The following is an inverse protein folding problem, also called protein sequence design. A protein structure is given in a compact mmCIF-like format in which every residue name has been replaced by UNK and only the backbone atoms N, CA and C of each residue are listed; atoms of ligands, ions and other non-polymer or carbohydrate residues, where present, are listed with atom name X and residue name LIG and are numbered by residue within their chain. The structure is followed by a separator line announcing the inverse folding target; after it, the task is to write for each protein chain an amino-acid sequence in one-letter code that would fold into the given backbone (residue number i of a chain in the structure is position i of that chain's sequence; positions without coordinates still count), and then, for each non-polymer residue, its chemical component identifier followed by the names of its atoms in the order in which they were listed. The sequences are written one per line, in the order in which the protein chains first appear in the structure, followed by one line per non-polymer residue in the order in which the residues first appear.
data_IF_588678539307
#
_entry.id   IF_588678539307
#
_cell.length_a   1.000
_cell.length_b   1.000
_cell.length_c   1.000
_cell.angle_alpha   90.00
_cell.angle_beta   90.00
_cell.angle_gamma   90.00
#
_symmetry.space_group_name_H-M   'P 1'
#
loop_
_entity.id
_entity.type
_entity.pdbx_description
1 polymer ?
#
# COMPACT_ATOMS: atom_id res chain seq x y z
N UNK A 1 19.67 -10.02 -19.12
CA UNK A 1 18.61 -9.58 -17.82
C UNK A 1 17.94 -8.65 -17.35
N UNK A 2 18.91 -7.74 -17.47
CA UNK A 2 18.22 -5.95 -17.67
C UNK A 2 16.95 -5.70 -18.24
N UNK A 3 17.34 -6.06 -19.60
CA UNK A 3 16.11 -6.13 -20.50
C UNK A 3 14.83 -6.94 -20.17
N UNK A 4 14.55 -7.67 -19.32
CA UNK A 4 13.44 -8.19 -18.48
C UNK A 4 13.03 -7.56 -17.46
N UNK A 5 13.56 -7.15 -16.55
CA UNK A 5 13.46 -6.23 -15.75
C UNK A 5 12.89 -4.69 -16.27
N UNK A 6 13.49 -4.44 -17.37
CA UNK A 6 12.96 -3.02 -17.57
C UNK A 6 11.28 -3.16 -18.61
N UNK A 7 11.00 -4.60 -19.09
CA UNK A 7 9.94 -4.55 -19.54
C UNK A 7 8.70 -4.63 -18.64
N UNK A 8 8.98 -5.40 -17.47
CA UNK A 8 8.11 -5.83 -16.26
C UNK A 8 8.34 -4.55 -15.90
N UNK A 9 9.11 -3.64 -15.35
CA UNK A 9 8.65 -2.29 -14.51
C UNK A 9 7.90 -1.52 -15.30
N UNK A 10 7.85 -1.09 -16.96
CA UNK A 10 7.52 -0.54 -17.57
C UNK A 10 5.76 -0.69 -17.66
N UNK A 11 6.04 -2.36 -17.98
CA UNK A 11 4.12 -2.86 -17.68
C UNK A 11 3.48 -2.56 -16.37
N UNK A 12 4.67 -2.91 -15.28
CA UNK A 12 3.41 -2.42 -14.54
C UNK A 12 3.51 -1.34 -13.63
N UNK A 13 4.26 -0.13 -14.30
CA UNK A 13 4.46 1.49 -13.85
C UNK A 13 3.18 1.73 -14.94
N UNK A 14 2.82 1.61 -16.35
CA UNK A 14 1.78 1.54 -17.11
C UNK A 14 0.43 1.39 -16.68
N UNK A 15 0.42 -0.07 -15.65
CA UNK A 15 -0.89 -0.16 -15.44
C UNK A 15 -1.74 0.46 -14.20
N UNK A 16 -0.34 0.54 -13.47
CA UNK A 16 -0.37 1.77 -11.88
C UNK A 16 -0.98 3.07 -12.33
N UNK A 17 -0.11 3.43 -13.63
CA UNK A 17 -0.74 4.96 -14.35
C UNK A 17 -2.16 5.25 -14.21
N UNK A 18 -2.61 4.52 -15.17
CA UNK A 18 -4.36 3.94 -15.34
C UNK A 18 -5.23 4.95 -14.31
N UNK A 19 -4.29 4.36 -12.51
CA UNK A 19 -5.15 4.75 -11.50
C UNK A 19 -5.59 6.25 -11.33
N UNK A 20 -6.97 5.92 -11.22
CA UNK A 20 -7.02 8.07 -10.92
C UNK A 20 -8.57 7.77 -10.04
N UNK A 21 -8.04 7.79 -8.69
CA UNK A 21 -8.54 8.31 -7.34
C UNK A 21 -8.33 9.17 -6.45
N UNK A 22 -9.21 9.74 -5.66
CA UNK A 22 -8.67 10.86 -4.98
C UNK A 22 -7.95 10.87 -3.81
N UNK A 23 -7.89 9.06 -3.36
CA UNK A 23 -7.06 8.40 -2.25
C UNK A 23 -6.40 7.74 -2.85
N UNK A 24 -5.48 7.70 -3.95
CA UNK A 24 -4.50 7.24 -4.62
C UNK A 24 -3.63 8.19 -5.35
N UNK A 25 -2.41 8.06 -4.67
CA UNK A 25 -1.24 8.27 -5.39
C UNK A 25 -1.13 8.42 -6.92
N UNK A 26 -1.05 9.16 -7.28
CA UNK A 26 -1.32 9.64 -9.09
C UNK A 26 0.43 9.70 -9.28
N UNK A 27 0.50 8.44 -10.44
CA UNK A 27 1.93 8.16 -10.83
C UNK A 27 1.52 8.59 -12.46
N UNK A 28 2.33 9.77 -12.32
CA UNK A 28 2.45 10.49 -14.45
C UNK A 28 3.56 10.39 -14.79
N UNK A 29 4.47 9.30 -14.70
CA UNK A 29 4.86 8.84 -15.83
C UNK A 29 6.37 7.93 -15.22
N UNK A 30 6.92 7.02 -15.99
CA UNK A 30 7.91 5.69 -15.37
C UNK A 30 9.24 5.99 -16.57
N UNK A 31 9.94 6.24 -16.23
CA UNK A 31 11.46 6.25 -16.72
C UNK A 31 12.29 4.60 -16.51
N UNK A 32 12.09 4.32 -17.67
CA UNK A 32 12.93 2.57 -17.62
C UNK A 32 14.11 3.05 -17.83
N UNK A 33 15.20 4.00 -16.87
CA UNK A 33 16.45 4.23 -17.01
C UNK A 33 17.23 2.93 -16.78
N UNK A 34 18.00 2.74 -17.54
CA UNK A 34 19.35 1.28 -18.04
C UNK A 34 20.15 1.65 -16.54
N UNK A 35 20.24 2.59 -15.79
CA UNK A 35 20.87 3.10 -14.81
C UNK A 35 20.52 2.87 -13.38
N UNK A 36 19.31 3.85 -13.38
CA UNK A 36 18.48 4.05 -12.13
C UNK A 36 17.20 4.45 -12.89
N UNK A 37 15.78 3.35 -13.12
CA UNK A 37 15.20 3.66 -13.18
C UNK A 37 13.68 4.36 -11.81
N UNK A 38 13.57 4.93 -12.49
CA UNK A 38 12.32 5.86 -11.60
C UNK A 38 11.02 5.73 -12.09
N UNK A 39 10.15 6.49 -10.99
CA UNK A 39 8.90 6.77 -10.86
C UNK A 39 8.84 8.39 -10.54
N UNK A 40 7.95 8.87 -11.52
CA UNK A 40 7.27 10.21 -11.33
C UNK A 40 5.43 10.28 -11.25
N UNK A 41 5.68 10.78 -9.50
CA UNK A 41 4.49 10.61 -9.02
C UNK A 41 4.05 12.11 -8.26
N UNK A 42 2.96 12.10 -8.09
CA UNK A 42 2.16 13.24 -7.60
C UNK A 42 2.45 13.56 -5.86
N UNK A 43 2.93 14.42 -5.31
CA UNK A 43 3.76 15.01 -4.16
C UNK A 43 2.36 15.13 -3.54
N UNK A 44 2.52 14.46 -2.56
CA UNK A 44 1.57 14.59 -1.62
C UNK A 44 2.09 15.39 -0.30
N UNK A 45 1.83 16.47 0.40
CA UNK A 45 2.32 17.25 1.60
C UNK A 45 1.73 16.42 2.94
N UNK A 46 1.81 15.12 2.98
CA UNK A 46 1.56 14.85 4.13
C UNK A 46 2.14 14.02 4.81
N UNK A 47 1.90 12.97 6.02
CA UNK A 47 3.45 12.37 6.58
C UNK A 47 2.27 10.70 6.22
N UNK A 48 3.61 9.73 6.22
CA UNK A 48 2.97 8.60 6.51
C UNK A 48 2.26 8.40 7.56
N UNK A 49 1.81 7.28 7.58
CA UNK A 49 0.94 6.94 9.03
C UNK A 49 1.73 6.06 10.20
N UNK A 50 2.87 5.90 9.76
CA UNK A 50 4.13 5.40 10.30
C UNK A 50 4.20 6.33 11.48
N UNK A 51 4.50 7.80 11.48
CA UNK A 51 4.24 8.68 12.47
C UNK A 51 3.20 8.62 13.61
N UNK A 52 2.03 8.17 13.36
CA UNK A 52 1.03 7.35 14.11
C UNK A 52 0.84 6.39 15.03
N UNK A 53 1.68 5.64 14.60
CA UNK A 53 1.85 4.46 14.89
C UNK A 53 2.85 3.94 16.39
N UNK A 54 3.09 5.48 17.15
CA UNK A 54 3.69 5.44 18.08
C UNK A 54 2.95 6.00 19.43
N UNK A 55 2.97 5.47 20.22
CA UNK A 55 2.20 5.39 21.85
C UNK A 55 1.97 6.87 22.03
N UNK A 56 3.28 7.73 21.61
CA UNK A 56 2.97 9.27 22.13
C UNK A 56 2.55 9.72 20.84
N UNK A 57 2.19 9.32 19.50
CA UNK A 57 1.71 10.44 18.59
C UNK A 57 0.41 9.69 18.17
N UNK A 58 -0.55 9.04 18.90
CA UNK A 58 -1.81 8.29 18.56
C UNK A 58 -3.11 9.38 17.97
N UNK A 59 -3.62 9.45 16.81
CA UNK A 59 -4.44 9.72 16.22
C UNK A 59 -5.79 9.59 17.63
N UNK A 60 -6.57 10.51 16.88
CA UNK A 60 -8.04 10.46 17.91
C UNK A 60 -8.51 9.27 16.84
N UNK A 61 -9.73 8.29 17.44
CA UNK A 61 -10.06 7.32 16.69
C UNK A 61 -11.57 7.73 15.74
N UNK A 62 -11.77 8.70 15.89
CA UNK A 62 -12.61 9.71 14.72
C UNK A 62 -11.65 9.71 13.52
N UNK A 63 -10.45 10.47 13.70
CA UNK A 63 -9.74 10.54 12.51
C UNK A 63 -8.92 9.40 12.11
N UNK A 64 -9.11 7.72 12.71
CA UNK A 64 -8.53 6.92 12.03
C UNK A 64 -9.38 5.95 11.34
N UNK A 65 -10.70 6.17 12.11
CA UNK A 65 -12.06 5.27 11.46
C UNK A 65 -11.98 6.20 9.74
N UNK A 66 -11.78 7.66 9.61
CA UNK A 66 -11.90 8.54 8.41
C UNK A 66 -11.14 7.73 7.80
N UNK A 67 -9.64 7.75 8.15
CA UNK A 67 -8.68 7.21 7.31
C UNK A 67 -8.89 5.87 6.28
N UNK A 68 -9.17 4.84 7.59
CA UNK A 68 -9.38 3.40 6.69
C UNK A 68 -10.78 3.87 6.09
N UNK A 69 -11.83 4.04 6.20
CA UNK A 69 -12.97 4.83 5.14
C UNK A 69 -11.93 4.56 3.68
N UNK A 70 -11.04 5.94 3.70
CA UNK A 70 -10.59 6.25 2.40
C UNK A 70 -9.71 5.45 1.97
N UNK A 71 -8.91 4.78 3.09
CA UNK A 71 -8.32 3.41 2.50
C UNK A 71 -8.75 2.42 1.67
N UNK A 72 -9.86 1.84 2.52
CA UNK A 72 -10.56 1.21 2.20
C UNK A 72 -11.67 1.20 0.52
N UNK A 73 -12.03 2.47 0.34
CA UNK A 73 -12.60 3.45 -0.70
C UNK A 73 -11.27 2.95 -2.19
N UNK A 74 -9.91 3.37 -1.60
CA UNK A 74 -8.86 3.59 -2.50
C UNK A 74 -8.48 1.74 -2.90
N UNK A 75 -8.34 1.50 -2.02
CA UNK A 75 -8.48 -0.51 -2.24
C UNK A 75 -9.36 -1.36 -3.43
N UNK A 76 -10.66 -0.73 -2.58
CA UNK A 76 -11.76 -1.54 -3.25
C UNK A 76 -11.77 -0.63 -4.87
N UNK A 77 -11.43 0.37 -4.86
CA UNK A 77 -11.14 1.01 -6.57
C UNK A 77 -9.83 0.14 -7.20
N UNK A 78 -8.80 0.39 -6.15
CA UNK A 78 -7.76 -0.58 -7.22
C UNK A 78 -8.10 -1.99 -7.36
N UNK A 79 -9.04 -3.12 -7.29
CA UNK A 79 -9.41 -4.11 -7.09
C UNK A 79 -10.29 -4.35 -7.94
N UNK A 80 -10.93 -3.19 -8.09
CA UNK A 80 -12.07 -3.24 -9.66
C UNK A 80 -11.08 -2.79 -10.86
N UNK A 81 -9.94 -2.25 -10.66
CA UNK A 81 -9.16 -2.34 -11.95
C UNK A 81 -8.13 -3.72 -12.22
N UNK A 82 -8.61 -4.56 -11.37
CA UNK A 82 -8.07 -5.74 -11.52
C UNK A 82 -6.78 -6.09 -10.78
N UNK A 83 -6.53 -5.13 -9.92
CA UNK A 83 -5.14 -5.22 -9.27
C UNK A 83 -5.25 -5.49 -7.76
N UNK A 84 -4.06 -5.86 -7.25
CA UNK A 84 -3.85 -6.20 -5.71
C UNK A 84 -2.97 -5.69 -5.53
N UNK A 85 -2.78 -4.81 -3.82
CA UNK A 85 -1.60 -3.67 -3.88
C UNK A 85 -0.43 -4.91 -2.59
N UNK A 86 -0.96 -5.51 -2.28
CA UNK A 86 0.10 -6.58 -1.48
C UNK A 86 1.10 -5.75 -0.18
N UNK A 87 1.14 -4.86 -0.22
CA UNK A 87 1.83 -4.07 0.49
C UNK A 87 1.31 -2.89 1.37
N UNK A 88 -0.05 -3.30 2.14
CA UNK A 88 -0.80 -2.69 2.65
C UNK A 88 -0.12 -2.44 4.12
N UNK A 89 0.73 -0.93 4.55
CA UNK A 89 1.50 -0.53 5.63
C UNK A 89 1.38 0.87 5.88
N UNK A 90 1.42 1.12 7.21
CA UNK A 90 1.73 2.46 7.16
C UNK A 90 2.76 3.08 6.61
N UNK A 91 3.55 3.00 6.28
CA UNK A 91 4.75 3.39 5.76
C UNK A 91 4.15 3.56 3.86
N UNK A 92 3.07 3.15 3.45
CA UNK A 92 2.82 3.08 2.31
C UNK A 92 1.28 4.24 2.23
N UNK A 93 0.76 4.66 3.25
CA UNK A 93 -0.41 5.05 3.54
C UNK A 93 -0.05 6.79 3.70
N UNK A 94 -0.22 7.46 3.19
CA UNK A 94 -0.14 8.98 3.49
C UNK A 94 -1.38 9.52 3.90
N UNK A 95 -1.07 10.49 5.40
CA UNK A 95 -2.33 11.46 5.91
C UNK A 95 -1.78 12.78 5.79
N UNK A 96 -2.83 13.80 5.61
CA UNK A 96 -2.14 14.74 5.55
C UNK A 96 -3.33 15.26 7.29
N UNK A 97 -2.90 15.38 7.73
CA UNK A 97 -3.97 16.10 9.26
C UNK A 97 -3.73 17.35 9.38
N UNK A 98 -4.11 18.21 9.68
CA UNK A 98 -4.42 19.56 10.27
C UNK A 98 -5.44 20.33 10.85
N UNK A 99 -5.11 21.14 11.61
CA UNK A 99 -5.73 21.18 12.63
C UNK A 99 -6.99 20.46 13.53
N UNK A 100 -6.23 19.15 13.67
CA UNK A 100 -7.03 18.05 13.92
C UNK A 100 -8.43 17.15 13.00
N UNK A 101 -7.76 17.73 11.67
CA UNK A 101 -8.72 17.14 10.88
C UNK A 101 -7.98 16.57 9.76
N UNK A 102 -8.65 15.09 9.26
CA UNK A 102 -7.23 14.33 7.96
C UNK A 102 -8.06 15.11 6.62
N UNK A 103 -7.36 16.34 6.15
CA UNK A 103 -8.08 16.76 4.67
C UNK A 103 -7.29 15.65 3.34
N UNK A 104 -6.57 14.89 3.95
CA UNK A 104 -5.97 14.11 2.65
C UNK A 104 -5.83 12.97 2.96
N UNK A 105 -6.02 11.50 2.46
CA UNK A 105 -5.71 10.10 2.90
C UNK A 105 -5.18 9.47 1.19
N UNK A 106 -3.86 9.11 0.92
CA UNK A 106 -3.34 8.40 -0.16
C UNK A 106 -2.87 6.91 -0.19
N UNK A 107 -3.04 6.08 -0.54
CA UNK A 107 -2.33 4.59 -0.92
C UNK A 107 -1.00 5.08 -1.80
N UNK A 108 0.04 4.87 -1.43
CA UNK A 108 1.28 4.70 -2.79
C UNK A 108 1.94 3.85 -2.26
N UNK A 109 3.09 3.41 -3.27
CA UNK A 109 3.85 2.32 -3.19
C UNK A 109 3.12 1.04 -4.09
N UNK A 110 3.07 1.10 -5.26
CA UNK A 110 2.40 0.05 -5.85
C UNK A 110 3.74 -0.76 -6.97
N UNK A 111 4.42 -0.39 -6.22
CA UNK A 111 5.51 -1.40 -6.74
C UNK A 111 5.82 -3.45 -6.48
N UNK A 112 4.65 -3.14 -5.20
CA UNK A 112 4.48 -5.11 -5.31
C UNK A 112 3.18 -5.37 -5.85
N UNK A 113 2.16 -4.72 -6.56
CA UNK A 113 1.29 -5.48 -6.94
C UNK A 113 1.12 -6.09 -7.66
N UNK A 114 -0.02 -7.55 -7.63
CA UNK A 114 -0.14 -8.43 -8.56
C UNK A 114 -1.40 -7.69 -9.43
N UNK A 115 -1.26 -8.16 -10.72
CA UNK A 115 -2.11 -8.09 -11.83
C UNK A 115 -3.01 -9.17 -11.57
N UNK A 116 -3.78 -9.60 -11.42
CA UNK A 116 -4.94 -10.62 -11.48
C UNK A 116 -4.84 -11.91 -12.91
N UNK A 117 -4.91 -10.84 -13.86
CA UNK A 117 -5.31 -10.90 -15.37
C UNK A 117 -3.88 -11.68 -15.88
N UNK A 118 -2.56 -11.68 -15.61
CA UNK A 118 -1.23 -12.24 -15.54
C UNK A 118 -1.16 -13.76 -15.32
N UNK A 119 -0.95 -14.59 -16.18
CA UNK A 119 -0.86 -16.17 -16.04
C UNK A 119 0.59 -16.50 -14.86
N UNK A 120 1.24 -15.50 -14.85
CA UNK A 120 2.56 -15.79 -13.66
C UNK A 120 2.64 -15.14 -12.52
N UNK A 121 1.65 -16.54 -12.14
CA UNK A 121 1.23 -16.37 -10.08
C UNK A 121 2.23 -16.70 -9.49
N UNK A 122 3.59 -16.39 -9.59
CA UNK A 122 4.57 -16.56 -8.96
C UNK A 122 3.91 -15.53 -7.68
N UNK A 123 3.52 -15.89 -6.67
CA UNK A 123 3.14 -15.31 -5.07
C UNK A 123 4.57 -15.30 -4.88
N UNK A 124 5.67 -14.92 -4.90
CA UNK A 124 6.36 -14.40 -3.74
C UNK A 124 5.85 -13.51 -2.67
N UNK A 125 6.77 -14.00 -1.51
CA UNK A 125 6.39 -13.09 -0.54
C UNK A 125 6.88 -11.92 -0.04
N UNK A 126 6.20 -10.99 -0.96
CA UNK A 126 6.46 -9.67 -1.26
C UNK A 126 5.35 -8.68 -0.04
N UNK A 127 6.39 -7.79 0.70
CA UNK A 127 5.21 -7.52 2.08
C UNK A 127 5.75 -7.38 3.10
N UNK A 128 5.69 -6.47 3.87
CA UNK A 128 5.46 -6.73 5.52
C UNK A 128 5.16 -7.46 6.46
N UNK A 129 6.22 -8.41 6.94
CA UNK A 129 5.32 -9.88 7.84
C UNK A 129 4.15 -9.19 8.82
N UNK A 130 4.14 -8.23 9.30
CA UNK A 130 3.79 -7.86 10.46
C UNK A 130 2.02 -7.64 9.85
N UNK A 131 2.70 -7.22 8.80
CA UNK A 131 0.88 -6.66 8.26
C UNK A 131 0.37 -7.63 6.95
N UNK A 132 0.98 -8.57 6.49
CA UNK A 132 0.81 -9.46 5.84
C UNK A 132 -0.52 -10.82 6.14
N UNK A 133 -1.46 -10.84 4.89
CA UNK A 133 -2.66 -11.84 5.44
C UNK A 133 -1.94 -12.92 5.19
N UNK A 134 -2.72 -14.36 6.26
CA UNK A 134 -2.21 -15.55 5.99
C UNK A 134 -2.33 -16.17 5.14
N UNK A 135 -2.94 -16.43 3.55
CA UNK A 135 -3.20 -16.76 2.52
C UNK A 135 -1.85 -16.09 1.44
N UNK A 136 -1.20 -15.11 2.31
CA UNK A 136 -0.06 -14.14 1.70
C UNK A 136 1.05 -14.95 2.30
N UNK A 137 1.40 -15.05 3.60
CA UNK A 137 2.44 -16.32 3.92
C UNK A 137 2.28 -17.67 3.69
N UNK A 138 1.10 -18.15 3.25
CA UNK A 138 1.06 -19.30 2.85
C UNK A 138 1.68 -19.64 1.21
N UNK A 139 1.55 -18.64 0.69
CA UNK A 139 1.35 -18.56 -0.68
C UNK A 139 0.44 -19.06 -1.65
N UNK A 140 -1.14 -19.20 -0.84
CA UNK A 140 -1.75 -18.82 -1.63
C UNK A 140 -2.74 -18.74 -2.73
N UNK A 141 -3.48 -18.39 -3.18
CA UNK A 141 -4.52 -17.59 -4.36
C UNK A 141 -4.82 -16.31 -3.35
N UNK A 142 -4.28 -15.51 -4.46
CA UNK A 142 -4.74 -14.02 -3.59
C UNK A 142 -5.53 -13.26 -4.75
N UNK A 143 -6.61 -12.32 -3.50
CA UNK A 143 -7.96 -11.38 -3.87
C UNK A 143 -7.99 -10.23 -2.84
N UNK A 144 -8.66 -9.09 -3.37
CA UNK A 144 -8.78 -8.21 -2.61
C UNK A 144 -9.04 -8.90 -1.01
N UNK A 145 -9.31 -9.41 -0.41
CA UNK A 145 -9.24 -9.65 0.90
C UNK A 145 -7.62 -9.31 1.47
N UNK A 146 -6.73 -9.82 0.85
CA UNK A 146 -5.40 -9.43 1.54
C UNK A 146 -5.02 -8.26 2.10
N UNK A 147 -5.22 -7.38 0.61
CA UNK A 147 -5.43 -6.06 1.04
C UNK A 147 -6.14 -5.33 2.41
N UNK A 148 -7.47 -5.89 2.94
CA UNK A 148 -8.50 -5.64 3.48
C UNK A 148 -7.94 -6.10 4.99
N UNK A 149 -7.15 -7.23 4.69
CA UNK A 149 -6.88 -7.55 6.02
C UNK A 149 -5.33 -6.93 6.77
N UNK A 150 -4.56 -6.20 5.45
CA UNK A 150 -3.42 -5.75 5.93
C UNK A 150 -3.61 -4.18 6.32
N UNK A 151 -5.08 -3.50 6.08
CA UNK A 151 -5.60 -2.90 6.38
C UNK A 151 -5.96 -2.44 7.62
N UNK A 152 -6.70 -3.56 8.07
CA UNK A 152 -7.34 -4.28 9.44
C UNK A 152 -5.85 -4.10 10.11
N UNK A 153 -5.14 -4.64 10.20
CA UNK A 153 -3.67 -4.64 10.70
C UNK A 153 -3.01 -3.21 11.14
N UNK A 154 -3.36 -2.53 9.78
CA UNK A 154 -2.78 -1.03 10.24
C UNK A 154 -3.34 -0.17 11.03
N UNK A 155 -4.98 -0.70 10.96
CA UNK A 155 -5.95 0.30 11.60
C UNK A 155 -5.79 0.30 13.43
N UNK A 156 -5.54 -1.57 13.15
CA UNK A 156 -4.90 -2.02 14.52
C UNK A 156 -3.86 -1.12 15.47
N UNK A 157 -2.78 -1.23 14.70
CA UNK A 157 -1.43 -0.56 15.33
C UNK A 157 -1.92 0.68 15.40
N UNK A 158 -2.72 1.82 14.62
CA UNK A 158 -2.74 3.09 14.26
C UNK A 158 -3.40 3.23 16.22
N UNK A 159 -4.23 2.28 16.26
CA UNK A 159 -5.28 2.20 17.58
C UNK A 159 -4.65 2.01 18.89
N UNK A 160 -3.99 1.04 18.64
CA UNK A 160 -2.98 0.31 20.14
C UNK A 160 -1.52 0.48 20.20
N UNK A 161 -1.08 1.69 19.07
CA UNK A 161 0.72 1.78 19.08
C UNK A 161 1.12 1.21 19.21
N UNK A 162 0.63 -0.21 18.96
CA UNK A 162 1.94 -1.45 18.29
C UNK A 162 1.47 -2.41 17.41
N UNK A 163 1.94 -3.10 16.68
CA UNK A 163 1.94 -3.87 15.82
C UNK A 163 0.93 -5.22 15.71
N UNK A 164 0.09 -5.65 14.98
CA UNK A 164 -1.02 -7.02 15.84
C UNK A 164 0.11 -8.06 16.29
N UNK A 165 1.40 -7.98 14.99
CA UNK A 165 2.06 -9.60 15.45
C UNK A 165 3.66 -8.94 15.21
N UNK A 166 4.19 -8.98 17.03
CA UNK A 166 5.63 -9.01 17.00
C UNK A 166 6.21 -9.70 16.51
N UNK A 167 7.03 -8.96 14.96
CA UNK A 167 7.97 -10.04 14.00
C UNK A 167 9.11 -9.94 14.75
N UNK A 168 9.80 -9.23 15.83
CA UNK A 168 11.07 -9.35 16.46
C UNK A 168 11.24 -10.56 17.14
N UNK A 169 10.20 -10.87 17.65
CA UNK A 169 10.25 -12.63 18.68
C UNK A 169 10.81 -13.86 18.12
N UNK A 170 10.80 -13.41 17.35
CA UNK A 170 10.97 -14.72 15.78
C UNK A 170 12.01 -15.26 15.49
N UNK A 171 12.93 -14.83 16.34
CA UNK A 171 14.63 -15.21 15.77
C UNK A 171 15.25 -15.71 16.64
#
# INVERSE_FOLDING_TARGET
DGRYFERFFAAEAALVGRLQHPNVVQIYDAVADPVAPYLVMEYVPGSTLRRYCRPDQLLPLELIVEIGFKCAMALGYVYRQGLIHRDVKPANLLALVHHGNVTDVKVSDFGSVLNMASETTQVYRVGSLAYMSPEQLDGGTLDGRADIYSLGAVLYHLIAGRPLFDVASQS
#
